data_IF_809387592131
#
_entry.id   IF_809387592131
#
_cell.length_a   1.000
_cell.length_b   1.000
_cell.length_c   1.000
_cell.angle_alpha   90.00
_cell.angle_beta   90.00
_cell.angle_gamma   90.00
#
_symmetry.space_group_name_H-M   'P 1'
#
loop_
_entity.id
_entity.type
_entity.pdbx_description
1 polymer ?
#
# COMPACT_ATOMS: atom_id res chain seq x y z
N UNK A 1 -11.27 -11.74 -1.37
CA UNK A 1 -10.14 -11.80 -0.18
C UNK A 1 -9.33 -11.71 -0.55
N UNK A 2 -8.02 -11.57 -0.03
CA UNK A 2 -6.31 -11.20 -1.02
C UNK A 2 -6.10 -12.61 -0.66
N UNK A 3 -5.20 -13.18 -1.67
CA UNK A 3 -4.62 -14.24 -1.63
C UNK A 3 -3.27 -14.84 -0.59
N UNK A 4 -3.55 -15.61 -0.15
CA UNK A 4 -1.99 -15.73 0.94
C UNK A 4 -0.96 -15.42 0.18
N UNK A 5 -0.71 -15.51 -1.09
CA UNK A 5 0.47 -15.05 -1.26
C UNK A 5 0.96 -13.57 -1.35
N UNK A 6 -0.39 -12.54 -1.73
CA UNK A 6 0.00 -11.29 -1.78
C UNK A 6 -0.11 -10.97 0.01
N UNK A 7 -0.53 -11.63 0.78
CA UNK A 7 -0.69 -11.56 2.17
C UNK A 7 0.53 -11.95 2.88
N UNK A 8 1.14 -12.63 2.57
CA UNK A 8 2.92 -13.30 2.58
C UNK A 8 4.12 -11.44 2.32
N UNK A 9 3.56 -11.36 0.56
CA UNK A 9 4.61 -10.63 -0.13
C UNK A 9 3.96 -8.96 1.05
N UNK A 10 3.14 -8.53 1.41
CA UNK A 10 3.18 -7.36 2.38
C UNK A 10 3.48 -7.70 3.53
N UNK A 11 3.88 -9.04 4.18
CA UNK A 11 3.85 -8.88 5.24
C UNK A 11 5.61 -9.08 5.45
N UNK A 12 6.40 -9.25 4.40
CA UNK A 12 7.63 -9.46 3.98
C UNK A 12 8.20 -7.71 3.39
N UNK A 13 7.62 -7.18 2.89
CA UNK A 13 7.81 -5.63 2.48
C UNK A 13 7.29 -4.67 3.97
N UNK A 14 6.42 -5.38 4.86
CA UNK A 14 6.39 -3.99 6.28
C UNK A 14 7.26 -4.32 7.23
N UNK A 15 8.30 -5.26 6.80
CA UNK A 15 9.91 -5.50 7.95
C UNK A 15 10.71 -4.24 7.61
N UNK A 16 11.15 -4.16 8.89
CA UNK A 16 12.13 -3.12 8.58
C UNK A 16 11.25 -1.53 8.24
N UNK A 17 10.13 -1.36 8.17
CA UNK A 17 9.06 -0.36 7.67
C UNK A 17 8.24 0.14 8.89
N UNK A 18 8.30 1.65 9.11
CA UNK A 18 7.54 1.94 9.85
C UNK A 18 5.91 1.70 9.70
N UNK A 19 5.66 0.43 8.34
CA UNK A 19 4.26 0.09 7.90
C UNK A 19 4.05 -1.36 8.57
N UNK A 20 2.68 -1.61 9.27
CA UNK A 20 1.92 -2.66 9.53
C UNK A 20 1.94 -3.41 8.51
N UNK A 21 2.00 -4.88 8.70
CA UNK A 21 1.15 -5.47 7.32
C UNK A 21 -0.24 -5.04 6.70
N UNK A 22 -1.17 -4.50 7.85
CA UNK A 22 -2.45 -4.58 8.02
C UNK A 22 -2.58 -2.89 7.35
N UNK A 23 -1.68 -1.84 7.43
CA UNK A 23 -1.87 -0.57 6.29
C UNK A 23 -1.13 -1.13 5.38
N UNK A 24 -0.20 -1.99 4.77
CA UNK A 24 -0.09 -2.42 3.15
C UNK A 24 -1.23 -3.07 3.02
N UNK A 25 -1.96 -3.38 3.30
CA UNK A 25 -2.92 -4.76 3.12
C UNK A 25 -4.11 -3.39 2.51
N UNK A 26 -4.47 -1.91 3.39
CA UNK A 26 -5.02 -1.73 2.96
C UNK A 26 -4.52 -0.39 1.87
N UNK A 27 -3.94 -0.63 1.70
CA UNK A 27 -2.92 0.60 0.56
C UNK A 27 -3.13 -0.43 -0.32
N UNK A 28 -3.25 -1.78 -0.55
CA UNK A 28 -3.29 -2.44 -1.49
C UNK A 28 -4.79 -2.32 -2.44
N UNK A 29 -5.49 -2.91 -1.18
CA UNK A 29 -7.14 -2.99 -2.07
C UNK A 29 -7.50 -1.56 -2.46
N UNK A 30 -7.13 0.00 -1.41
CA UNK A 30 -7.09 1.04 -2.15
C UNK A 30 -6.70 1.28 -3.59
N UNK A 31 -5.44 0.34 -4.07
CA UNK A 31 -4.89 0.56 -5.44
C UNK A 31 -6.01 -0.42 -6.14
N UNK A 32 -6.35 -1.31 -6.24
CA UNK A 32 -7.41 -2.29 -6.46
C UNK A 32 -8.75 -1.47 -7.03
N UNK A 33 -9.06 -1.03 -5.69
CA UNK A 33 -10.38 0.45 -5.92
C UNK A 33 -10.13 0.94 -7.13
N UNK A 34 -9.39 1.95 -7.00
CA UNK A 34 -8.98 2.89 -7.35
C UNK A 34 -8.33 2.82 -8.97
N UNK A 35 -8.14 1.47 -8.94
CA UNK A 35 -7.99 0.59 -10.84
C UNK A 35 -9.23 0.58 -11.16
N UNK A 36 -10.47 -0.07 -10.50
CA UNK A 36 -11.84 -0.21 -10.96
C UNK A 36 -12.66 0.76 -11.20
N UNK A 37 -12.22 2.55 -10.60
CA UNK A 37 -12.85 3.48 -10.97
C UNK A 37 -12.06 4.85 -12.01
N UNK A 38 -10.85 3.88 -12.26
CA UNK A 38 -10.12 4.70 -12.80
C UNK A 38 -10.04 4.86 -14.77
N UNK A 39 -11.25 3.63 -14.70
CA UNK A 39 -10.99 3.50 -16.48
C UNK A 39 -9.89 2.40 -16.89
N UNK A 40 -9.72 2.37 -18.38
CA UNK A 40 -8.71 0.99 -18.47
C UNK A 40 -7.26 1.35 -18.52
N UNK A 41 -6.20 0.80 -18.20
CA UNK A 41 -4.60 1.22 -17.92
C UNK A 41 -3.67 -0.25 -18.56
N UNK A 42 -2.59 0.02 -19.29
CA UNK A 42 -1.86 -0.53 -19.95
C UNK A 42 -1.05 -1.45 -18.53
N UNK A 43 -1.25 -1.62 -17.62
CA UNK A 43 -1.17 -2.56 -16.41
C UNK A 43 -2.10 -3.26 -15.56
N UNK A 44 -1.77 -4.67 -15.30
CA UNK A 44 -2.91 -5.30 -14.58
C UNK A 44 -3.29 -4.86 -12.72
N UNK A 45 -4.05 -5.01 -12.44
CA UNK A 45 -4.76 -4.37 -11.78
C UNK A 45 -3.78 -4.69 -10.59
N UNK A 46 -3.04 -6.36 -10.62
CA UNK A 46 -2.56 -6.63 -8.69
C UNK A 46 -1.17 -5.68 -9.13
N UNK A 47 -0.44 -5.70 -10.66
CA UNK A 47 0.48 -4.47 -10.47
C UNK A 47 0.69 -3.27 -9.96
N UNK A 48 -0.50 -2.76 -10.53
CA UNK A 48 -1.08 -1.25 -10.15
C UNK A 48 -1.53 -1.10 -8.66
N UNK A 49 -2.01 -1.79 -7.82
CA UNK A 49 -2.01 -2.04 -6.62
C UNK A 49 -0.79 -2.22 -5.80
N UNK A 50 0.22 -2.92 -6.33
CA UNK A 50 1.33 -3.04 -5.52
C UNK A 50 2.77 -2.15 -5.96
N UNK A 51 2.39 -1.52 -7.32
CA UNK A 51 2.89 -0.01 -7.52
C UNK A 51 2.85 1.27 -6.26
N UNK A 52 1.14 1.13 -5.81
CA UNK A 52 1.16 2.06 -4.90
C UNK A 52 1.71 1.79 -3.29
N UNK A 53 1.78 0.40 -3.31
CA UNK A 53 2.70 -0.04 -1.89
C UNK A 53 3.73 0.29 -1.76
N UNK A 54 4.44 0.12 -3.43
CA UNK A 54 5.91 0.42 -3.12
C UNK A 54 6.21 2.04 -3.07
N UNK A 55 5.27 2.63 -3.65
CA UNK A 55 5.53 4.39 -3.50
C UNK A 55 5.11 4.75 -2.45
N UNK A 56 4.15 4.21 -1.83
CA UNK A 56 3.89 4.61 -0.08
C UNK A 56 5.24 4.05 0.61
N UNK A 57 6.21 3.02 0.34
CA UNK A 57 7.25 2.39 0.92
C UNK A 57 7.90 3.40 0.86
N UNK A 58 8.49 3.28 -0.38
CA UNK A 58 9.92 4.33 -0.84
C UNK A 58 9.56 5.89 -0.99
N UNK A 59 8.60 6.44 -0.38
CA UNK A 59 8.46 7.68 -0.22
C UNK A 59 8.33 8.63 -1.54
N UNK A 60 8.58 7.80 -2.94
CA UNK A 60 8.64 8.76 -4.15
C UNK A 60 6.87 8.58 -4.72
N UNK A 61 6.63 9.61 -5.44
CA UNK A 61 6.02 9.89 -6.10
C UNK A 61 4.26 9.82 -5.36
N UNK A 62 3.30 9.72 -5.79
CA UNK A 62 1.92 10.25 -5.43
C UNK A 62 1.28 9.37 -3.85
N UNK A 63 2.10 7.99 -4.50
CA UNK A 63 1.22 7.36 -2.86
C UNK A 63 1.28 7.51 -1.41
N UNK A 64 2.06 8.19 -1.77
CA UNK A 64 2.10 8.90 -0.15
C UNK A 64 1.32 10.21 0.21
N UNK A 65 0.47 10.66 -1.01
CA UNK A 65 -0.65 11.70 -0.80
C UNK A 65 -1.91 10.91 -0.89
N UNK A 66 -2.11 9.90 -1.69
CA UNK A 66 -3.07 8.85 -1.64
C UNK A 66 -3.22 8.33 -0.84
N UNK A 67 -2.55 8.13 0.22
CA UNK A 67 -2.72 7.31 1.50
C UNK A 67 -1.86 8.01 2.38
N UNK A 68 -2.47 9.46 2.80
CA UNK A 68 -2.17 10.13 3.30
C UNK A 68 -2.16 9.88 4.98
N UNK A 69 -3.25 9.27 5.09
CA UNK A 69 -4.04 9.21 6.68
C UNK A 69 -3.45 7.80 7.11
N UNK A 70 -3.15 6.42 6.11
CA UNK A 70 -2.24 5.27 6.25
C UNK A 70 -0.87 5.88 6.79
N UNK A 71 -0.21 6.62 6.22
CA UNK A 71 1.34 7.40 6.14
C UNK A 71 1.04 7.97 7.94
N UNK A 72 0.26 9.03 8.25
CA UNK A 72 0.30 9.58 9.08
C UNK A 72 0.10 8.77 10.53
N UNK A 73 -1.41 7.52 9.72
CA UNK A 73 -1.25 6.54 11.46
C UNK A 73 0.15 5.97 11.29
N UNK A 74 0.85 5.49 10.45
CA UNK A 74 1.75 4.44 10.74
C UNK A 74 3.42 5.52 11.85
N UNK A 75 3.08 6.89 11.03
CA UNK A 75 4.05 8.10 11.82
C UNK A 75 3.64 8.11 13.26
N UNK A 76 2.50 8.59 13.67
CA UNK A 76 1.67 8.51 14.91
C UNK A 76 1.86 7.15 15.71
N UNK A 77 2.19 5.95 15.05
CA UNK A 77 2.53 4.81 16.00
C UNK A 77 4.01 4.80 15.91
N UNK A 78 4.54 5.16 15.23
CA UNK A 78 6.55 5.49 15.28
C UNK A 78 6.73 6.20 16.40
N UNK A 79 6.14 7.07 16.41
CA UNK A 79 6.67 8.71 17.60
C UNK A 79 5.67 7.99 19.03
N UNK A 80 4.83 7.36 18.92
CA UNK A 80 4.52 7.04 20.32
C UNK A 80 5.25 5.31 20.74
N UNK A 81 6.08 5.20 20.10
CA UNK A 81 6.96 4.01 20.49
C UNK A 81 8.15 4.30 20.62
#
# INVERSE_FOLDING_TARGET
>A
PLSESVKKTLREKAKGTMFTPAQLQAVYRRGQGAYLGSGSRNVPMAAWAMGRVNSVLSGKGGGRKADADIVKKARARKKGK
#
